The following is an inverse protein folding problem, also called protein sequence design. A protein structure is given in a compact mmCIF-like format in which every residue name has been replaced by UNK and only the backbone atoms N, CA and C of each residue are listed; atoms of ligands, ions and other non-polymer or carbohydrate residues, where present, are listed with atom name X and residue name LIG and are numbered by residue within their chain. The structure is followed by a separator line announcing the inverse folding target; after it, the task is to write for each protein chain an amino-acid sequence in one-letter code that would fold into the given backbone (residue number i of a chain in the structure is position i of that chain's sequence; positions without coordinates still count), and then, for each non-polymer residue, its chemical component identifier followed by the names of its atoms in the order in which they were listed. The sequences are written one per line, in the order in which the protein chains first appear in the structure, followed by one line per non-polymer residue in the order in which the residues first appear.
data_IF_894917353998
#
_entry.id   IF_894917353998
#
_cell.length_a   1.000
_cell.length_b   1.000
_cell.length_c   1.000
_cell.angle_alpha   90.00
_cell.angle_beta   90.00
_cell.angle_gamma   90.00
#
_symmetry.space_group_name_H-M   'P 1'
#
loop_
_entity.id
_entity.type
_entity.pdbx_description
1 polymer ?
#
# COMPACT_ATOMS: atom_id res chain seq x y z
N UNK A 1 -10.21 0.83 -17.56
CA UNK A 1 -9.50 1.95 -17.88
C UNK A 1 -9.15 2.75 -16.45
N UNK A 2 -8.21 2.46 -15.55
CA UNK A 2 -8.24 3.16 -14.45
C UNK A 2 -7.80 4.86 -14.63
N UNK A 3 -9.11 5.55 -14.39
CA UNK A 3 -8.90 7.33 -14.02
C UNK A 3 -8.49 7.59 -13.12
N UNK A 4 -6.79 7.85 -13.33
CA UNK A 4 -6.02 8.74 -12.80
C UNK A 4 -5.98 9.67 -12.60
N UNK A 5 -6.38 10.12 -11.50
CA UNK A 5 -6.76 11.55 -11.15
C UNK A 5 -5.34 12.40 -11.11
N UNK A 6 -4.78 13.36 -12.16
CA UNK A 6 -3.63 14.16 -11.77
C UNK A 6 -3.65 14.96 -11.29
N UNK A 7 -2.74 15.14 -10.01
CA UNK A 7 -2.54 16.41 -8.65
C UNK A 7 -1.24 17.35 -9.50
N UNK A 8 -1.47 18.26 -9.96
CA UNK A 8 -0.58 19.50 -10.12
C UNK A 8 0.51 19.56 -9.19
N UNK A 9 -0.10 19.33 -7.63
CA UNK A 9 1.20 18.68 -6.51
C UNK A 9 1.66 18.15 -6.62
N UNK A 10 0.73 17.01 -6.52
CA UNK A 10 1.54 15.45 -6.39
C UNK A 10 2.53 15.17 -7.84
N UNK A 11 1.85 15.23 -8.93
CA UNK A 11 2.83 14.96 -10.22
C UNK A 11 3.53 15.97 -10.73
N UNK A 12 3.23 17.41 -10.60
CA UNK A 12 4.53 18.35 -11.03
C UNK A 12 5.14 18.98 -10.07
N UNK A 13 4.58 19.33 -8.82
CA UNK A 13 5.30 20.06 -8.17
C UNK A 13 5.94 19.04 -6.89
N UNK A 14 5.32 17.59 -6.74
CA UNK A 14 5.96 16.78 -5.62
C UNK A 14 4.54 17.00 -4.16
N UNK A 15 5.19 16.04 -3.38
CA UNK A 15 4.68 16.30 -1.77
C UNK A 15 5.30 16.93 -1.36
N UNK A 16 5.01 17.54 -0.21
CA UNK A 16 5.48 17.83 1.02
C UNK A 16 6.51 16.80 1.56
N UNK A 17 7.45 17.15 1.98
CA UNK A 17 8.16 16.01 2.07
C UNK A 17 9.36 16.43 3.46
N UNK A 18 10.09 15.19 4.21
CA UNK A 18 11.10 15.56 4.78
C UNK A 18 12.28 14.67 4.28
N UNK A 19 13.74 14.77 3.94
CA UNK A 19 14.88 14.39 3.13
C UNK A 19 15.25 14.58 1.52
N UNK A 20 16.58 13.62 1.59
CA UNK A 20 17.15 14.27 0.53
C UNK A 20 16.53 13.72 -0.90
N UNK A 21 15.93 12.90 -1.31
CA UNK A 21 14.99 12.26 -2.27
C UNK A 21 13.54 12.27 -2.24
N UNK A 22 13.14 12.92 -3.23
CA UNK A 22 11.51 12.48 -3.66
C UNK A 22 11.51 10.94 -3.86
N UNK A 23 12.22 10.03 -4.51
CA UNK A 23 11.87 8.76 -5.04
C UNK A 23 12.30 7.48 -3.79
N UNK A 24 13.86 8.32 -3.27
CA UNK A 24 14.55 7.04 -2.37
C UNK A 24 14.30 7.37 -0.89
N UNK A 25 13.52 8.79 -0.34
CA UNK A 25 13.07 8.99 0.88
C UNK A 25 11.29 9.48 1.18
N UNK A 26 11.13 10.13 0.06
CA UNK A 26 9.48 10.40 0.23
C UNK A 26 8.44 8.83 -0.13
N UNK A 27 9.02 8.44 -1.60
CA UNK A 27 8.48 7.67 -2.04
C UNK A 27 8.34 5.83 -0.97
N UNK A 28 9.26 5.93 -0.32
CA UNK A 28 9.51 4.94 0.51
C UNK A 28 8.30 5.13 1.94
N UNK A 29 8.49 6.52 2.57
CA UNK A 29 8.09 6.80 3.50
C UNK A 29 6.01 6.24 2.91
N UNK A 30 5.93 7.01 2.00
CA UNK A 30 4.55 6.94 0.97
C UNK A 30 4.59 5.04 0.86
N UNK A 31 5.30 4.13 0.15
CA UNK A 31 4.76 2.80 0.52
C UNK A 31 4.53 2.06 2.21
N UNK A 32 5.74 2.27 2.78
CA UNK A 32 5.39 2.39 4.53
C UNK A 32 4.16 2.32 5.00
N UNK A 33 3.63 3.94 4.98
CA UNK A 33 2.12 4.19 4.94
C UNK A 33 1.19 3.56 4.63
N UNK A 34 1.13 3.16 3.20
CA UNK A 34 0.28 2.37 2.35
C UNK A 34 0.41 1.21 3.11
N UNK A 35 1.39 0.00 2.98
CA UNK A 35 1.49 -0.84 3.29
C UNK A 35 1.21 -1.31 4.55
N UNK A 36 1.51 -0.22 5.92
CA UNK A 36 1.26 -0.38 6.83
C UNK A 36 -0.31 -0.36 7.15
N UNK A 37 -1.25 -0.44 5.92
CA UNK A 37 -2.65 0.39 6.75
C UNK A 37 -3.28 -1.75 6.06
N UNK A 38 -2.76 -2.19 5.40
CA UNK A 38 -3.04 -3.31 5.00
C UNK A 38 -3.07 -4.40 6.43
N UNK A 39 -2.37 -4.06 7.44
CA UNK A 39 -2.73 -4.77 8.49
C UNK A 39 -3.70 -4.44 9.53
N UNK A 40 -4.82 -4.93 10.23
CA UNK A 40 -5.43 -4.87 11.27
C UNK A 40 -5.28 -4.95 12.18
N UNK A 41 -3.98 -5.65 12.71
CA UNK A 41 -3.03 -5.49 13.63
C UNK A 41 -2.03 -4.26 13.98
N UNK A 42 -1.29 -4.34 15.19
CA UNK A 42 -0.01 -3.55 15.54
C UNK A 42 1.22 -4.20 14.69
N UNK A 43 2.01 -3.44 13.85
CA UNK A 43 2.99 -4.18 13.54
C UNK A 43 3.72 -4.17 14.63
N UNK A 44 4.67 -5.72 14.09
CA UNK A 44 5.69 -6.28 14.99
C UNK A 44 6.86 -6.58 14.22
N UNK A 45 6.98 -6.97 13.36
CA UNK A 45 7.90 -7.26 12.29
C UNK A 45 7.36 -6.50 10.73
N UNK A 46 8.75 -6.16 9.93
CA UNK A 46 8.54 -5.66 8.54
C UNK A 46 10.10 -6.29 8.25
N UNK A 47 10.21 -6.71 6.68
CA UNK A 47 11.26 -7.22 6.22
C UNK A 47 11.00 -5.90 4.60
N UNK A 48 11.77 -5.56 4.59
CA UNK A 48 11.88 -4.71 2.90
C UNK A 48 12.79 -5.77 2.45
N UNK A 49 12.93 -5.97 1.33
CA UNK A 49 13.70 -6.69 0.58
C UNK A 49 13.86 -6.09 -0.94
N UNK A 50 14.80 -5.31 -1.30
CA UNK A 50 15.16 -4.57 -2.46
C UNK A 50 15.78 -5.97 -3.62
N UNK A 51 15.32 -5.61 -4.84
CA UNK A 51 15.42 -6.56 -6.16
C UNK A 51 16.89 -6.06 -6.58
N UNK A 52 18.13 -7.17 -6.15
CA UNK A 52 19.25 -7.04 -6.64
C UNK A 52 19.99 -6.71 -7.82
N UNK A 53 19.18 -6.31 -8.60
CA UNK A 53 19.30 -5.25 -9.85
C UNK A 53 18.80 -3.92 -9.96
N UNK A 54 18.15 -3.24 -8.76
CA UNK A 54 17.48 -2.26 -8.51
C UNK A 54 18.07 -1.41 -7.99
N UNK A 55 17.25 0.10 -8.16
CA UNK A 55 18.19 0.71 -8.21
C UNK A 55 18.07 1.41 -6.31
N UNK A 56 17.12 0.35 -5.55
CA UNK A 56 17.20 0.76 -4.10
C UNK A 56 18.27 -0.03 -3.45
N UNK A 57 18.70 -1.11 -3.71
CA UNK A 57 20.13 -2.02 -3.21
C UNK A 57 21.33 -1.09 -2.88
N UNK A 58 21.57 -0.12 -3.54
CA UNK A 58 23.02 0.49 -3.54
C UNK A 58 22.57 1.65 -3.18
N UNK A 59 21.56 2.25 -3.06
CA UNK A 59 21.44 3.40 -2.76
C UNK A 59 20.85 4.00 -1.19
N UNK A 60 19.86 2.65 -0.41
CA UNK A 60 18.54 2.70 0.63
C UNK A 60 19.87 3.57 1.64
N UNK A 61 20.46 3.24 1.53
CA UNK A 61 21.64 3.85 3.47
C UNK A 61 21.86 5.32 2.95
N UNK A 62 22.58 5.52 2.23
CA UNK A 62 22.75 6.76 1.45
C UNK A 62 21.37 8.01 1.39
N UNK A 63 20.58 6.92 0.76
CA UNK A 63 19.20 7.96 0.00
C UNK A 63 18.22 8.15 1.14
N UNK A 64 18.87 7.61 2.47
CA UNK A 64 17.72 7.68 3.52
C UNK A 64 16.17 6.52 3.36
N UNK A 65 16.76 6.09 1.97
CA UNK A 65 14.66 4.85 2.40
C UNK A 65 14.40 4.32 3.22
N UNK A 66 15.75 3.66 3.94
CA UNK A 66 15.04 2.65 5.64
C UNK A 66 14.74 4.25 6.63
N UNK A 67 15.19 5.15 6.21
CA UNK A 67 14.32 6.19 7.62
C UNK A 67 13.00 5.95 7.13
N UNK A 68 12.62 6.35 5.31
CA UNK A 68 11.52 6.49 4.53
C UNK A 68 10.42 5.27 5.11
N UNK A 69 10.78 4.19 4.51
CA UNK A 69 10.17 2.92 4.45
C UNK A 69 10.21 2.77 6.09
N UNK A 70 10.61 2.73 6.81
CA UNK A 70 10.46 2.71 8.55
C UNK A 70 9.47 3.69 8.74
N UNK A 71 9.57 4.85 8.64
CA UNK A 71 8.51 6.03 9.07
C UNK A 71 7.41 5.97 8.35
N UNK A 72 7.33 5.09 7.60
CA UNK A 72 5.76 4.82 6.29
C UNK A 72 4.80 3.56 7.42
N UNK A 73 5.74 2.78 7.97
CA UNK A 73 5.79 1.41 8.46
C UNK A 73 5.52 2.21 10.34
N UNK A 74 5.79 3.24 10.30
CA UNK A 74 4.92 3.17 11.58
C UNK A 74 4.00 4.22 11.92
N UNK A 75 3.35 4.73 10.61
CA UNK A 75 2.28 5.31 10.60
C UNK A 75 2.53 6.46 10.60
N UNK A 76 3.38 7.09 10.19
CA UNK A 76 3.78 8.67 10.00
C UNK A 76 3.86 8.76 8.45
N UNK A 77 3.50 10.46 8.08
CA UNK A 77 3.27 10.65 6.75
C UNK A 77 4.65 11.13 6.04
N UNK A 78 5.06 11.43 5.19
CA UNK A 78 6.03 12.19 4.22
C UNK A 78 6.65 12.99 4.82
N UNK A 79 5.71 14.10 5.37
CA UNK A 79 6.10 15.64 5.80
C UNK A 79 6.60 15.49 7.50
N UNK A 80 6.71 14.24 7.54
CA UNK A 80 6.55 13.90 9.39
C UNK A 80 8.05 14.24 9.71
N UNK A 81 8.21 15.11 11.16
CA UNK A 81 9.75 15.12 11.31
C UNK A 81 9.97 14.32 11.93
N UNK A 82 8.98 13.24 12.31
CA UNK A 82 9.46 11.55 12.65
C UNK A 82 10.36 10.57 12.10
N UNK A 83 10.41 11.20 10.81
CA UNK A 83 11.41 10.37 9.88
C UNK A 83 12.91 10.32 10.42
N UNK A 84 13.13 11.66 10.78
CA UNK A 84 14.70 11.32 11.15
C UNK A 84 15.14 10.86 12.41
N UNK A 85 13.92 10.42 13.49
CA UNK A 85 14.02 9.40 14.57
C UNK A 85 13.62 7.96 14.31
N UNK A 86 13.14 7.69 13.22
CA UNK A 86 11.85 6.38 12.73
C UNK A 86 12.30 5.10 13.47
N UNK A 87 14.30 5.22 13.37
CA UNK A 87 14.58 3.49 13.83
C UNK A 87 14.22 3.69 15.86
N UNK A 88 14.61 4.94 15.99
CA UNK A 88 14.33 5.18 17.60
C UNK A 88 12.87 4.69 17.96
N UNK A 89 11.76 5.28 17.30
CA UNK A 89 10.85 5.17 17.38
C UNK A 89 10.09 3.74 17.24
N UNK A 90 11.05 2.85 16.23
CA UNK A 90 10.68 1.50 16.09
C UNK A 90 10.74 0.62 17.16
N UNK A 91 12.05 1.00 17.87
CA UNK A 91 12.57 0.55 18.99
C UNK A 91 11.99 0.81 20.21
N UNK A 92 11.59 1.89 20.38
CA UNK A 92 10.37 2.57 21.53
C UNK A 92 8.60 1.38 21.45
N UNK A 93 8.61 1.43 20.12
CA UNK A 93 7.56 0.33 19.89
C UNK A 93 7.56 -1.10 19.93
N UNK A 94 9.04 -1.54 20.07
CA UNK A 94 9.37 -3.18 19.91
C UNK A 94 8.34 -3.17 18.53
N UNK A 95 8.99 -2.80 17.53
CA UNK A 95 8.98 -3.27 16.06
C UNK A 95 10.06 -3.79 15.39
N UNK A 96 10.25 -4.61 14.65
CA UNK A 96 11.84 -5.17 14.19
C UNK A 96 11.41 -4.53 12.65
N UNK A 97 12.38 -3.89 12.24
CA UNK A 97 12.44 -3.58 10.60
C UNK A 97 13.74 -3.86 9.94
N UNK A 98 13.96 -4.92 8.78
CA UNK A 98 15.30 -5.52 8.14
C UNK A 98 14.95 -5.00 6.91
N UNK A 99 16.07 -4.96 6.37
CA UNK A 99 16.35 -4.21 5.03
C UNK A 99 17.31 -5.36 4.67
N UNK A 100 17.17 -5.95 3.70
CA UNK A 100 17.90 -6.77 3.04
C UNK A 100 17.45 -7.08 1.03
N UNK A 101 18.74 -7.77 0.37
CA UNK A 101 18.61 -7.97 -0.77
C UNK A 101 17.72 -9.18 -0.92
N UNK A 102 16.72 -9.35 -1.70
CA UNK A 102 15.93 -10.15 -2.08
C UNK A 102 16.29 -10.80 -3.31
N UNK A 103 15.68 -11.86 -3.17
CA UNK A 103 15.71 -13.32 -4.26
C UNK A 103 14.81 -13.01 -5.37
N UNK A 104 15.31 -12.14 -6.13
CA UNK A 104 14.38 -11.58 -7.55
C UNK A 104 14.49 -9.94 -7.79
N UNK A 105 14.45 -10.21 -9.35
CA UNK A 105 15.34 -8.91 -10.01
C UNK A 105 13.83 -7.99 -10.08
N UNK A 106 14.59 -6.75 -10.91
CA UNK A 106 14.10 -5.43 -11.23
C UNK A 106 13.08 -6.00 -11.94
N UNK A 107 11.98 -5.68 -12.06
CA UNK A 107 10.81 -5.40 -12.84
C UNK A 107 10.48 -3.89 -13.27
N UNK A 108 10.42 -2.98 -12.51
CA UNK A 108 10.95 -1.39 -12.41
C UNK A 108 12.06 -1.20 -11.26
N UNK A 109 12.37 0.00 -11.76
CA UNK A 109 13.71 0.38 -11.29
C UNK A 109 13.56 0.45 -9.24
N UNK A 110 12.78 1.10 -9.00
CA UNK A 110 12.80 1.56 -7.56
C UNK A 110 11.74 0.06 -6.76
N UNK A 111 11.90 -1.22 -7.32
CA UNK A 111 11.05 -2.65 -7.04
C UNK A 111 12.00 -2.52 -5.42
N UNK A 112 10.92 -2.84 -4.26
CA UNK A 112 11.02 -3.69 -3.43
C UNK A 112 9.72 -4.65 -3.10
N UNK A 113 10.03 -4.96 -1.82
CA UNK A 113 8.90 -6.51 -1.35
C UNK A 113 8.83 -6.51 -0.03
N UNK A 114 7.84 -5.94 0.43
CA UNK A 114 7.79 -5.40 1.78
C UNK A 114 7.01 -6.94 2.64
N UNK A 115 7.79 -7.05 3.13
CA UNK A 115 6.87 -8.92 4.13
C UNK A 115 6.31 -8.13 5.29
N UNK A 116 5.20 -7.63 5.83
CA UNK A 116 4.31 -7.64 7.18
C UNK A 116 3.96 -8.18 8.35
N UNK A 117 4.20 -8.66 9.59
CA UNK A 117 3.71 -9.44 10.06
C UNK A 117 3.21 -8.70 11.55
N UNK A 118 1.97 -9.05 11.70
CA UNK A 118 1.01 -8.24 13.38
C UNK A 118 1.55 -9.13 14.44
N UNK A 119 1.42 -8.44 15.29
CA UNK A 119 1.66 -9.18 16.52
C UNK A 119 1.04 -10.12 16.86
N UNK A 120 -0.22 -10.38 16.10
CA UNK A 120 -1.32 -11.40 15.98
C UNK A 120 -0.67 -12.52 15.02
N UNK A 121 0.24 -12.45 14.34
CA UNK A 121 0.62 -13.65 13.05
C UNK A 121 0.16 -12.98 12.03
N UNK A 122 -1.00 -12.46 12.01
CA UNK A 122 -1.10 -12.04 10.50
C UNK A 122 0.01 -11.34 9.73
N UNK A 123 -0.03 -11.83 7.71
CA UNK A 123 0.90 -11.31 7.39
C UNK A 123 1.05 -10.61 6.40
N UNK A 124 0.90 -9.78 5.37
CA UNK A 124 1.14 -9.37 4.20
C UNK A 124 2.32 -9.19 3.35
N UNK A 125 2.25 -9.60 2.01
CA UNK A 125 3.13 -9.08 1.33
C UNK A 125 2.73 -8.04 0.09
N UNK A 126 3.79 -7.52 -0.14
CA UNK A 126 3.70 -6.21 -0.99
C UNK A 126 4.41 -6.27 -1.80
N UNK A 127 4.62 -5.88 -3.48
CA UNK A 127 5.52 -5.51 -4.03
C UNK A 127 5.36 -3.89 -4.44
N UNK A 128 6.21 -3.35 -4.29
CA UNK A 128 5.92 -1.81 -4.87
C UNK A 128 7.07 -0.79 -5.53
N UNK A 129 6.62 0.28 -6.29
CA UNK A 129 7.50 0.81 -7.22
C UNK A 129 7.94 2.45 -6.60
N UNK A 130 8.71 2.96 -6.56
CA UNK A 130 8.55 4.55 -6.46
C UNK A 130 9.41 5.29 -7.97
N UNK A 131 7.61 5.74 -8.77
CA UNK A 131 8.20 6.28 -10.04
C UNK A 131 9.01 7.00 -9.92
N UNK A 132 8.97 8.06 -9.40
CA UNK A 132 9.72 9.33 -9.60
C UNK A 132 8.57 10.33 -8.74
N UNK A 133 9.76 11.69 -8.41
CA UNK A 133 8.81 12.77 -7.96
C UNK A 133 8.48 12.82 -6.77
N UNK A 134 8.48 11.22 -5.87
CA UNK A 134 7.34 11.15 -4.92
C UNK A 134 6.42 10.27 -5.02
N UNK A 135 6.28 10.04 -6.38
CA UNK A 135 4.83 9.08 -6.47
C UNK A 135 5.41 7.60 -6.70
N UNK A 136 4.36 6.80 -5.94
CA UNK A 136 4.29 5.24 -5.56
C UNK A 136 3.45 4.95 -6.60
N UNK A 137 3.58 3.41 -6.20
CA UNK A 137 2.49 2.71 -6.71
C UNK A 137 2.81 0.88 -5.96
N UNK A 138 1.35 0.58 -5.13
CA UNK A 138 1.79 -0.71 -4.80
C UNK A 138 1.13 -1.37 -6.19
N UNK A 139 2.02 -2.46 -6.69
CA UNK A 139 2.00 -3.25 -7.68
C UNK A 139 1.42 -4.91 -7.63
N UNK A 140 1.14 -5.35 -6.29
CA UNK A 140 0.66 -6.65 -6.25
C UNK A 140 0.39 -6.88 -4.11
N UNK A 141 -0.38 -7.26 -3.97
CA UNK A 141 -0.68 -7.42 -2.45
C UNK A 141 -1.11 -8.92 -2.25
N UNK A 142 -0.60 -9.74 -1.48
CA UNK A 142 -0.22 -11.58 -1.42
C UNK A 142 -0.60 -12.26 -2.58
N UNK A 143 -0.11 -11.50 -3.69
CA UNK A 143 -0.05 -12.15 -4.74
C UNK A 143 -1.69 -11.57 -6.19
N UNK A 144 -2.02 -10.70 -5.21
CA UNK A 144 -2.89 -10.06 -6.17
C UNK A 144 -2.41 -8.86 -6.86
N UNK A 145 -2.43 -9.06 -8.65
CA UNK A 145 -2.21 -7.19 -9.01
C UNK A 145 -3.03 -6.23 -8.33
N UNK A 146 -2.58 -5.49 -8.43
CA UNK A 146 -3.44 -3.99 -8.28
C UNK A 146 -2.57 -2.72 -8.50
N UNK A 147 -3.33 -1.55 -8.39
CA UNK A 147 -2.52 -0.27 -9.16
C UNK A 147 -3.05 0.83 -7.75
N UNK A 148 -2.24 0.52 -6.62
CA UNK A 148 -2.75 1.42 -5.37
C UNK A 148 -1.75 3.04 -5.47
N UNK A 149 -2.26 3.50 -5.79
CA UNK A 149 -1.05 4.90 -5.90
C UNK A 149 -1.49 5.87 -4.43
N UNK A 150 -2.39 5.74 -3.55
CA UNK A 150 -2.25 6.34 -2.39
C UNK A 150 -2.83 7.71 -2.87
N UNK A 151 -3.92 8.05 -3.61
CA UNK A 151 -4.50 9.40 -3.70
C UNK A 151 -5.60 9.65 -3.49
N UNK A 152 -6.58 8.24 -3.56
CA UNK A 152 -7.75 8.15 -2.55
C UNK A 152 -8.15 7.19 -1.80
N UNK A 153 -9.21 6.54 -1.06
CA UNK A 153 -9.46 5.63 -0.54
C UNK A 153 -9.06 4.41 -1.66
N UNK A 154 -8.85 3.55 -1.27
CA UNK A 154 -8.74 2.00 -1.87
C UNK A 154 -9.59 1.12 -1.02
N UNK A 155 -10.63 0.56 -1.00
CA UNK A 155 -10.95 -0.66 -0.57
C UNK A 155 -11.16 -1.92 -1.36
N UNK A 156 -10.31 -2.74 -0.60
CA UNK A 156 -9.52 -3.75 -0.97
C UNK A 156 -10.80 -5.34 -0.56
N UNK A 157 -11.62 -6.32 -1.14
CA UNK A 157 -12.19 -6.97 -0.98
C UNK A 157 -11.82 -8.14 -1.17
N UNK A 158 -11.73 -9.01 -0.52
CA UNK A 158 -10.88 -10.46 -0.90
C UNK A 158 -11.95 -11.29 -0.83
N UNK A 159 -12.35 -12.44 -1.31
CA UNK A 159 -13.67 -12.95 -1.55
C UNK A 159 -13.06 -14.55 -2.48
N UNK A 160 -13.98 -15.55 -2.84
CA UNK A 160 -13.51 -16.70 -3.75
C UNK A 160 -13.18 -15.99 -4.96
N UNK A 161 -13.00 -16.82 -5.96
CA UNK A 161 -12.93 -16.74 -7.28
C UNK A 161 -14.00 -17.51 -7.95
N UNK A 162 -15.37 -16.64 -7.71
CA UNK A 162 -16.22 -17.20 -8.64
C UNK A 162 -16.52 -16.25 -9.61
N UNK A 163 -16.80 -16.35 -11.06
CA UNK A 163 -17.28 -15.46 -12.11
C UNK A 163 -18.71 -14.98 -12.09
N UNK A 164 -19.41 -15.71 -11.69
CA UNK A 164 -21.03 -15.26 -11.42
C UNK A 164 -21.22 -14.77 -10.36
N UNK A 165 -20.57 -15.15 -8.67
CA UNK A 165 -20.30 -14.44 -7.98
C UNK A 165 -19.55 -13.12 -8.27
N UNK A 166 -18.71 -13.17 -8.87
CA UNK A 166 -17.78 -11.42 -9.05
C UNK A 166 -18.73 -10.75 -9.70
N UNK A 167 -19.76 -10.91 -10.77
CA UNK A 167 -20.61 -9.92 -11.27
C UNK A 167 -21.19 -9.79 -10.83
N UNK A 168 -21.99 -10.28 -10.10
CA UNK A 168 -23.22 -9.77 -8.91
C UNK A 168 -23.13 -8.49 -7.77
N UNK A 169 -21.44 -9.27 -6.95
CA UNK A 169 -21.43 -8.35 -6.20
C UNK A 169 -20.66 -7.36 -6.76
N UNK A 170 -19.99 -6.77 -7.98
CA UNK A 170 -19.83 -5.55 -8.64
C UNK A 170 -20.94 -4.59 -8.67
N UNK A 171 -22.13 -5.17 -9.27
CA UNK A 171 -23.17 -4.56 -9.62
C UNK A 171 -23.86 -4.35 -8.11
N UNK A 172 -23.92 -5.05 -7.05
CA UNK A 172 -24.41 -4.79 -5.95
C UNK A 172 -23.82 -3.23 -5.22
N UNK A 173 -22.32 -3.84 -5.06
CA UNK A 173 -21.46 -2.76 -5.36
C UNK A 173 -21.55 -1.65 -5.37
N UNK A 174 -21.55 -1.59 -6.52
CA UNK A 174 -22.27 -0.45 -7.79
C UNK A 174 -23.04 0.35 -7.20
N UNK A 175 -23.98 -0.23 -6.62
CA UNK A 175 -25.63 0.22 -6.09
C UNK A 175 -25.27 1.13 -4.82
N UNK A 176 -24.08 0.33 -3.97
CA UNK A 176 -24.05 1.11 -2.83
C UNK A 176 -23.03 1.92 -2.85
N UNK A 177 -22.01 2.33 -3.76
CA UNK A 177 -21.25 2.68 -3.84
C UNK A 177 -21.08 3.93 -5.16
N UNK A 178 -22.24 4.66 -5.54
CA UNK A 178 -22.67 5.48 -6.38
C UNK A 178 -21.37 6.66 -6.85
N UNK A 179 -20.46 6.59 -5.87
CA UNK A 179 -19.11 7.77 -6.11
C UNK A 179 -17.85 7.15 -5.86
N UNK A 180 -18.17 5.90 -6.66
CA UNK A 180 -16.40 5.20 -6.69
C UNK A 180 -16.02 5.66 -8.09
N UNK A 181 -14.92 5.37 -8.13
CA UNK A 181 -13.91 5.89 -9.18
C UNK A 181 -13.47 4.91 -9.84
N UNK A 182 -14.09 3.75 -9.78
CA UNK A 182 -14.10 2.56 -10.50
C UNK A 182 -13.32 1.41 -9.96
N UNK A 183 -13.69 0.53 -10.53
CA UNK A 183 -14.17 -1.16 -9.87
C UNK A 183 -12.45 -2.14 -10.99
N UNK A 184 -11.31 -2.45 -9.65
CA UNK A 184 -10.57 -3.25 -10.23
C UNK A 184 -10.69 -4.30 -10.11
N UNK A 185 -10.72 -5.62 -10.89
CA UNK A 185 -10.90 -7.25 -9.97
C UNK A 185 -9.36 -7.73 -10.70
N UNK A 186 -8.47 -8.75 -9.88
CA UNK A 186 -7.59 -9.42 -9.52
C UNK A 186 -7.97 -10.91 -8.98
N UNK A 187 -7.44 -11.89 -9.36
CA UNK A 187 -7.36 -13.46 -8.97
C UNK A 187 -5.91 -13.69 -8.65
N UNK A 188 -6.16 -15.07 -7.73
CA UNK A 188 -4.47 -15.60 -7.48
C UNK A 188 -5.18 -17.05 -7.05
N UNK A 189 -5.09 -17.92 -7.76
CA UNK A 189 -5.26 -19.59 -7.56
C UNK A 189 -6.86 -19.30 -7.23
N UNK A 190 -7.81 -19.62 -6.29
CA UNK A 190 -9.07 -19.79 -5.82
C UNK A 190 -9.74 -18.54 -4.86
N UNK A 191 -8.61 -17.89 -5.18
CA UNK A 191 -9.34 -16.25 -4.16
C UNK A 191 -9.11 -15.31 -5.61
N UNK A 192 -10.39 -14.17 -5.11
CA UNK A 192 -10.16 -12.98 -6.04
C UNK A 192 -10.34 -11.80 -5.03
N UNK A 193 -9.66 -10.54 -5.63
CA UNK A 193 -9.55 -9.50 -4.73
C UNK A 193 -10.54 -8.48 -5.97
N UNK A 194 -11.74 -7.46 -5.39
CA UNK A 194 -12.10 -6.42 -6.09
C UNK A 194 -11.80 -5.09 -5.01
N UNK A 195 -10.77 -4.43 -6.00
CA UNK A 195 -10.58 -3.24 -5.38
C UNK A 195 -11.23 -2.18 -6.14
N UNK A 196 -11.94 -1.27 -5.38
CA UNK A 196 -12.77 0.26 -5.10
C UNK A 196 -12.16 1.24 -5.29
N UNK A 197 -12.00 2.34 -5.90
CA UNK A 197 -11.48 3.49 -5.66
C UNK A 197 -12.57 4.76 -5.32
N UNK A 198 -12.50 5.37 -4.27
CA UNK A 198 -13.34 6.28 -3.33
C UNK A 198 -12.76 7.16 -2.97
N UNK A 199 -13.32 8.54 -3.14
CA UNK A 199 -12.75 9.73 -2.82
C UNK A 199 -13.22 9.98 -0.94
N UNK A 200 -14.28 9.47 -0.99
CA UNK A 200 -14.63 9.00 0.66
C UNK A 200 -14.58 7.87 1.55
N UNK A 201 -13.97 7.79 2.46
CA UNK A 201 -13.54 6.48 3.44
C UNK A 201 -15.38 5.86 3.73
N UNK A 202 -14.97 4.30 4.02
CA UNK A 202 -16.91 3.68 4.25
C UNK A 202 -17.22 4.04 5.90
N UNK A 203 -18.18 4.32 5.77
CA UNK A 203 -18.57 4.45 7.11
C UNK A 203 -19.22 3.01 7.69
N UNK A 204 -19.51 2.58 8.85
CA UNK A 204 -20.05 0.87 9.44
C UNK A 204 -21.14 0.57 8.76
N UNK A 205 -22.11 1.69 8.26
CA UNK A 205 -23.11 0.46 7.48
C UNK A 205 -22.86 0.31 5.70
N UNK A 206 -21.53 0.94 5.50
CA UNK A 206 -21.10 0.76 3.70
C UNK A 206 -20.21 -0.93 4.46
N UNK A 207 -19.54 -1.22 5.39
CA UNK A 207 -18.99 -2.22 5.53
C UNK A 207 -19.90 -3.45 6.09
N UNK A 208 -21.15 -3.10 6.82
CA UNK A 208 -22.25 -3.68 6.94
C UNK A 208 -23.02 -4.47 6.01
N UNK A 209 -23.36 -3.30 5.11
CA UNK A 209 -23.68 -3.54 3.03
C UNK A 209 -22.69 -4.83 2.77
N UNK A 210 -21.40 -4.26 2.57
CA UNK A 210 -20.71 -5.20 1.97
C UNK A 210 -20.55 -6.55 2.55
N UNK A 211 -20.41 -6.70 3.99
CA UNK A 211 -20.88 -8.28 4.62
C UNK A 211 -21.53 -8.53 3.69
N UNK A 212 -23.18 -8.19 3.78
CA UNK A 212 -24.23 -8.91 3.03
C UNK A 212 -24.22 -9.34 2.14
N UNK A 213 -23.45 -8.93 1.16
CA UNK A 213 -22.59 -9.34 -0.03
C UNK A 213 -22.72 -11.13 -0.48
N UNK A 214 -22.30 -11.37 1.22
CA UNK A 214 -22.02 -13.37 0.29
C UNK A 214 -20.76 -13.08 0.18
N UNK A 215 -19.82 -14.24 0.73
CA UNK A 215 -18.13 -14.81 0.28
C UNK A 215 -17.74 -13.73 0.47
N UNK A 216 -17.74 -12.72 1.53
CA UNK A 216 -16.24 -11.84 1.50
C UNK A 216 -15.60 -12.47 3.03
N UNK A 217 -14.16 -12.71 2.42
CA UNK A 217 -13.46 -12.96 3.60
C UNK A 217 -12.76 -12.07 4.56
N UNK A 218 -12.44 -11.18 3.75
CA UNK A 218 -11.62 -9.99 4.44
C UNK A 218 -11.83 -8.16 3.31
N UNK A 219 -12.17 -7.70 4.53
CA UNK A 219 -11.98 -6.19 4.16
C UNK A 219 -10.68 -5.27 4.50
N UNK A 220 -9.81 -4.94 3.80
CA UNK A 220 -9.25 -3.88 4.03
C UNK A 220 -9.19 -2.64 3.67
N UNK A 221 -8.73 -1.39 4.35
CA UNK A 221 -9.03 0.26 3.59
C UNK A 221 -7.31 0.45 3.59
N UNK A 222 -7.06 1.49 2.83
CA UNK A 222 -6.19 2.06 2.68
C UNK A 222 -6.51 3.99 2.16
N UNK A 223 -6.32 4.60 3.45
CA UNK A 223 -6.53 5.82 3.22
C UNK A 223 -5.21 6.44 2.44
N UNK A 224 -5.75 7.63 1.42
CA UNK A 224 -5.24 8.63 1.20
C UNK A 224 -3.22 8.75 1.55
N UNK A 225 -2.37 8.94 1.44
CA UNK A 225 -1.09 9.58 1.64
C UNK A 225 -1.21 11.04 1.80
N UNK A 226 -2.37 11.41 0.41
CA UNK A 226 -2.38 12.68 -0.06
C UNK A 226 -3.08 13.28 0.46
N UNK A 227 -4.10 13.79 1.48
CA UNK A 227 -5.02 14.50 2.07
C UNK A 227 -4.84 16.17 1.59
#
# INVERSE_FOLDING_TARGET
MSHWCPSIFNDIIGPVMIGPSSSHTCGPARIGFLARQLLHHNLKKATVEFARDGAYINMYRGQRSNYGFTSGLLGYRPESYSLHNAFTEAKKRNVEILFQEGDFEATVPNLARLTLESDCGEKVTVYSDSTGGGTVKLLNIDGFDVSVVGDCYEILIFTDNNEDFLAAAIDKLNNIFADNEGFATSSSGEKALINIKRRSNLSPADIAAIKQIGSIEDIKIIEPVLA
#
